data_IF_520283546517
#
_entry.id   IF_520283546517
#
_cell.length_a   1.000
_cell.length_b   1.000
_cell.length_c   1.000
_cell.angle_alpha   90.00
_cell.angle_beta   90.00
_cell.angle_gamma   90.00
#
_symmetry.space_group_name_H-M   'P 1'
#
loop_
_entity.id
_entity.type
_entity.pdbx_description
1 polymer ?
#
# COMPACT_ATOMS: atom_id res chain seq x y z
N UNK A 1 68.17 -27.79 -0.61
CA UNK A 1 67.41 -26.66 -1.16
C UNK A 1 65.90 -26.41 -0.28
N UNK A 2 66.17 -25.15 0.41
CA UNK A 2 65.52 -24.73 0.93
C UNK A 2 63.81 -24.30 0.95
N UNK A 3 62.92 -25.22 1.54
CA UNK A 3 61.37 -24.68 1.40
C UNK A 3 60.97 -23.13 1.95
N UNK A 4 60.43 -22.76 0.89
CA UNK A 4 60.03 -20.87 1.48
C UNK A 4 58.27 -21.65 2.17
N UNK A 5 58.05 -20.92 3.37
CA UNK A 5 56.86 -20.86 4.03
C UNK A 5 56.13 -19.94 3.40
N UNK A 6 54.81 -20.30 2.52
CA UNK A 6 53.93 -19.92 2.62
C UNK A 6 52.72 -19.16 3.56
N UNK A 7 52.84 -18.29 3.99
CA UNK A 7 52.04 -17.12 5.21
C UNK A 7 50.32 -16.92 4.69
N UNK A 8 50.06 -18.46 5.17
CA UNK A 8 48.30 -17.77 4.84
C UNK A 8 47.54 -16.59 5.53
N UNK A 9 47.19 -15.21 4.71
CA UNK A 9 46.73 -14.69 5.03
C UNK A 9 45.26 -15.02 5.69
N UNK A 10 45.17 -14.84 6.88
CA UNK A 10 43.60 -14.76 7.33
C UNK A 10 42.42 -13.35 6.91
N UNK A 11 41.51 -13.54 5.78
CA UNK A 11 40.62 -12.51 5.86
C UNK A 11 39.78 -12.68 6.86
N UNK A 12 40.24 -12.10 8.47
CA UNK A 12 39.13 -11.28 8.84
C UNK A 12 37.90 -10.47 8.09
N UNK A 13 36.64 -11.35 8.27
CA UNK A 13 35.29 -10.64 7.56
C UNK A 13 35.23 -9.51 9.09
N UNK A 14 35.50 -8.31 8.30
CA UNK A 14 34.89 -7.24 8.97
C UNK A 14 33.29 -7.17 8.76
N UNK A 15 32.94 -7.55 9.50
CA UNK A 15 31.81 -7.41 10.30
C UNK A 15 31.34 -5.99 10.31
N UNK A 16 30.72 -5.86 9.13
CA UNK A 16 29.77 -4.08 8.58
C UNK A 16 28.77 -4.22 10.02
N UNK A 17 29.01 -3.32 10.88
CA UNK A 17 28.26 -3.01 11.65
C UNK A 17 27.35 -1.90 10.74
N UNK A 18 25.81 -2.76 10.61
CA UNK A 18 25.07 -1.85 9.71
C UNK A 18 24.68 -0.51 10.14
N UNK A 19 25.29 0.14 9.49
CA UNK A 19 24.72 1.35 9.54
C UNK A 19 23.22 1.47 10.01
N UNK A 20 23.48 1.84 11.50
CA UNK A 20 21.59 2.73 11.60
C UNK A 20 20.74 2.99 10.26
N UNK A 21 20.20 2.61 9.49
CA UNK A 21 19.31 3.20 8.68
C UNK A 21 18.64 4.49 9.28
N UNK A 22 18.21 5.23 8.17
CA UNK A 22 17.32 6.56 8.21
C UNK A 22 16.20 6.55 9.62
N UNK A 23 16.36 7.86 10.60
CA UNK A 23 15.26 7.72 11.25
C UNK A 23 13.87 7.77 10.96
N UNK A 24 13.83 8.16 9.82
CA UNK A 24 12.82 8.79 8.60
C UNK A 24 11.59 7.19 8.37
N UNK A 25 10.67 6.78 8.60
CA UNK A 25 10.69 6.10 7.64
C UNK A 25 9.15 6.28 6.62
N UNK A 26 8.85 6.26 5.68
CA UNK A 26 7.54 6.66 4.92
C UNK A 26 7.04 5.17 4.21
N UNK A 27 5.92 5.53 5.17
CA UNK A 27 5.02 4.58 4.65
C UNK A 27 3.70 5.07 3.80
N UNK A 28 3.67 4.44 2.07
CA UNK A 28 2.80 4.70 1.36
C UNK A 28 2.19 3.50 0.63
N UNK A 29 0.52 3.97 0.51
CA UNK A 29 -0.35 3.55 -0.40
C UNK A 29 0.27 3.27 -1.79
N UNK A 30 -0.15 2.28 -2.38
CA UNK A 30 0.12 2.00 -3.86
C UNK A 30 -0.83 2.86 -4.88
N UNK A 31 -1.91 2.26 -4.88
CA UNK A 31 -2.76 2.32 -5.93
C UNK A 31 -3.35 3.12 -5.67
N UNK A 32 -3.65 4.65 -6.74
CA UNK A 32 -3.56 5.35 -7.02
C UNK A 32 -3.28 6.43 -6.05
N UNK A 33 -2.44 5.89 -5.48
CA UNK A 33 -1.30 7.07 -4.27
C UNK A 33 0.07 7.57 -4.60
N UNK A 34 0.77 6.24 -5.41
CA UNK A 34 1.89 6.64 -6.08
C UNK A 34 2.21 6.13 -7.50
N UNK A 35 1.12 4.79 -7.58
CA UNK A 35 1.09 4.20 -8.92
C UNK A 35 -0.29 4.05 -9.59
N UNK A 36 -0.42 4.28 -11.01
CA UNK A 36 -1.83 4.76 -11.43
C UNK A 36 -1.99 3.86 -12.67
N UNK A 37 -3.21 3.10 -13.02
CA UNK A 37 -3.68 2.20 -14.03
C UNK A 37 -4.46 3.26 -15.12
N UNK A 38 -4.01 3.29 -16.37
CA UNK A 38 -4.51 3.98 -17.30
C UNK A 38 -5.18 4.51 -17.58
N UNK A 39 -6.43 4.42 -16.45
CA UNK A 39 -7.95 4.85 -16.27
C UNK A 39 -7.64 5.85 -15.04
N UNK A 40 -6.67 5.97 -13.95
CA UNK A 40 -6.35 6.33 -13.16
C UNK A 40 -5.52 7.45 -12.87
N UNK A 41 -4.66 7.87 -14.36
CA UNK A 41 -3.79 9.19 -14.97
C UNK A 41 -4.40 10.08 -14.81
N UNK A 42 -5.13 10.35 -14.80
CA UNK A 42 -6.18 11.82 -14.89
C UNK A 42 -5.30 13.04 -16.09
N UNK A 43 -4.97 12.49 -16.93
CA UNK A 43 -4.05 13.48 -17.74
C UNK A 43 -5.03 14.72 -18.51
N UNK A 44 -5.21 15.74 -17.85
CA UNK A 44 -5.29 16.53 -18.40
C UNK A 44 -4.64 17.83 -19.27
N UNK A 45 -4.87 17.97 -20.36
CA UNK A 45 -4.20 18.44 -21.62
C UNK A 45 -3.97 18.05 -22.84
N UNK A 46 -3.14 18.97 -23.74
CA UNK A 46 -2.66 18.10 -25.28
C UNK A 46 -1.73 17.22 -24.92
N UNK A 47 -1.32 15.76 -25.31
CA UNK A 47 -0.75 14.92 -25.83
C UNK A 47 0.88 15.05 -25.43
N UNK A 48 1.02 16.36 -26.47
CA UNK A 48 2.87 17.02 -26.48
C UNK A 48 3.13 17.57 -24.89
N UNK A 49 2.30 17.84 -24.05
CA UNK A 49 2.35 18.43 -22.52
C UNK A 49 2.50 17.21 -21.79
N UNK A 50 1.83 16.10 -22.10
CA UNK A 50 1.41 14.75 -20.95
C UNK A 50 2.85 14.66 -20.46
N UNK A 51 3.00 14.14 -18.89
CA UNK A 51 4.19 14.16 -18.54
C UNK A 51 5.17 12.49 -19.01
N UNK A 52 6.01 12.31 -19.45
CA UNK A 52 6.28 11.31 -19.14
C UNK A 52 6.45 10.00 -18.58
N UNK A 53 5.95 8.77 -18.54
CA UNK A 53 5.45 7.74 -18.07
C UNK A 53 6.24 6.94 -17.59
N UNK A 54 6.17 5.86 -16.49
CA UNK A 54 7.22 4.98 -16.65
C UNK A 54 6.03 3.70 -16.45
N UNK A 55 5.94 2.68 -17.12
CA UNK A 55 5.21 1.39 -16.55
C UNK A 55 6.26 0.91 -15.78
N UNK A 56 5.66 0.61 -14.74
CA UNK A 56 6.22 -0.36 -12.74
C UNK A 56 5.33 -1.72 -12.87
N UNK A 57 3.93 -2.07 -13.41
CA UNK A 57 3.79 -3.17 -13.98
C UNK A 57 2.75 -4.13 -14.76
N UNK A 58 3.43 -4.91 -14.98
CA UNK A 58 3.17 -5.87 -16.50
C UNK A 58 2.06 -6.49 -16.41
N UNK A 59 1.48 -7.61 -16.46
CA UNK A 59 0.78 -8.68 -16.73
C UNK A 59 0.33 -9.33 -18.00
N UNK A 60 0.45 -10.74 -18.35
CA UNK A 60 0.37 -11.39 -19.44
C UNK A 60 -0.02 -10.22 -20.78
N UNK A 61 1.78 -9.36 -21.21
CA UNK A 61 2.79 -8.83 -21.76
C UNK A 61 1.74 -7.03 -21.94
N UNK A 62 0.74 -6.91 -20.73
CA UNK A 62 -0.08 -5.53 -21.54
C UNK A 62 0.68 -4.93 -19.92
N UNK A 63 0.60 -3.93 -19.97
CA UNK A 63 1.04 -2.49 -19.37
C UNK A 63 0.15 -2.43 -18.23
N UNK A 64 0.10 -2.59 -16.33
CA UNK A 64 -1.16 -2.10 -15.99
C UNK A 64 -1.11 -0.90 -14.94
N UNK A 65 0.00 -0.68 -14.84
CA UNK A 65 0.17 0.45 -13.22
C UNK A 65 1.89 1.52 -13.76
N UNK A 66 1.73 2.66 -13.71
CA UNK A 66 2.28 3.87 -14.33
C UNK A 66 2.49 4.73 -12.98
N UNK A 67 3.63 5.70 -13.27
CA UNK A 67 3.98 6.50 -12.49
C UNK A 67 5.05 8.04 -13.80
N UNK A 68 5.36 9.03 -13.08
CA UNK A 68 5.93 10.14 -13.96
C UNK A 68 7.36 9.47 -13.86
N UNK A 69 8.30 9.88 -15.14
CA UNK A 69 9.17 9.63 -15.00
C UNK A 69 9.67 10.23 -13.79
N UNK A 70 9.99 11.40 -13.51
CA UNK A 70 10.16 12.42 -12.10
C UNK A 70 9.66 11.57 -11.23
N UNK A 71 7.94 11.17 -11.12
CA UNK A 71 8.74 10.67 -9.71
C UNK A 71 9.15 9.55 -9.43
N UNK A 72 9.51 9.04 -10.77
CA UNK A 72 10.26 7.43 -10.73
C UNK A 72 11.66 7.89 -9.80
N UNK A 73 12.05 8.89 -10.41
CA UNK A 73 13.57 9.73 -9.67
C UNK A 73 13.37 10.17 -8.37
N UNK A 74 12.57 10.58 -8.02
CA UNK A 74 12.14 11.43 -6.79
C UNK A 74 11.83 10.21 -5.89
N UNK A 75 11.55 9.27 -6.13
CA UNK A 75 10.99 7.95 -5.35
C UNK A 75 12.49 7.31 -4.98
N UNK A 76 13.23 6.99 -6.25
CA UNK A 76 14.65 6.01 -6.19
C UNK A 76 15.47 6.90 -5.37
N UNK A 77 14.90 8.45 -5.25
CA UNK A 77 16.26 9.41 -3.95
C UNK A 77 15.60 9.34 -2.69
N UNK A 78 14.29 9.42 -2.91
CA UNK A 78 13.49 9.07 -1.18
C UNK A 78 13.78 7.66 -0.69
N UNK A 79 14.25 6.63 -1.52
CA UNK A 79 13.96 5.20 -0.98
C UNK A 79 15.89 5.23 -0.41
N UNK A 80 16.95 5.77 -1.01
CA UNK A 80 17.92 5.87 -0.95
C UNK A 80 18.43 6.99 0.88
N UNK A 81 17.42 7.75 1.31
CA UNK A 81 17.60 8.47 2.58
C UNK A 81 16.81 8.53 3.17
N UNK A 82 15.29 7.61 3.41
CA UNK A 82 14.76 7.32 4.09
C UNK A 82 13.98 5.52 3.68
N UNK A 83 13.94 5.08 5.14
CA UNK A 83 12.88 3.69 4.82
C UNK A 83 11.30 3.65 4.27
N UNK A 84 11.98 3.27 2.72
CA UNK A 84 10.45 3.57 2.22
C UNK A 84 9.99 1.94 2.64
N UNK A 85 8.52 2.40 2.80
CA UNK A 85 7.59 0.84 2.95
C UNK A 85 6.38 1.07 2.25
N UNK A 86 6.33 0.56 1.17
CA UNK A 86 4.85 0.03 0.34
C UNK A 86 3.84 -0.65 1.77
N UNK A 87 2.69 0.31 1.61
CA UNK A 87 1.45 -0.48 2.09
C UNK A 87 0.11 -0.70 1.43
N UNK A 88 -0.01 -1.53 0.69
CA UNK A 88 -1.13 -2.08 0.17
C UNK A 88 -2.23 -3.18 0.16
N UNK A 89 -3.43 -2.59 -0.51
CA UNK A 89 -4.19 -4.32 0.07
C UNK A 89 -3.84 -4.96 -0.69
N UNK A 90 -3.17 -4.78 -1.87
CA UNK A 90 -2.52 -5.81 -3.03
C UNK A 90 -2.19 -7.34 -2.22
N UNK A 91 -2.35 -8.75 -2.56
CA UNK A 91 -1.72 -9.58 -2.22
C UNK A 91 -0.34 -9.41 -2.36
N UNK A 92 0.68 -10.56 -2.13
CA UNK A 92 2.01 -10.72 -1.91
C UNK A 92 2.75 -11.07 -3.68
N UNK A 93 1.61 -11.61 -4.04
CA UNK A 93 1.88 -11.97 -5.96
C UNK A 93 1.60 -11.04 -6.23
N UNK A 94 -0.19 -10.04 -6.14
CA UNK A 94 0.16 -8.66 -6.70
C UNK A 94 1.26 -7.91 -6.66
N UNK A 95 1.41 -7.68 -5.42
CA UNK A 95 2.65 -6.52 -5.55
C UNK A 95 3.77 -7.07 -5.60
N UNK A 96 4.44 -8.30 -5.85
CA UNK A 96 5.50 -8.56 -6.40
C UNK A 96 5.93 -8.57 -7.91
N UNK A 97 4.69 -8.01 -9.05
CA UNK A 97 4.60 -7.78 -9.88
C UNK A 97 4.90 -6.28 -10.24
N UNK A 98 4.92 -5.37 -9.26
CA UNK A 98 5.20 -3.90 -9.09
C UNK A 98 6.87 -3.83 -8.97
N UNK A 99 7.14 -2.84 -9.91
CA UNK A 99 8.53 -2.81 -9.94
C UNK A 99 9.04 -1.59 -9.84
N UNK A 100 9.13 -1.14 -8.67
CA UNK A 100 9.22 0.33 -8.13
C UNK A 100 10.40 0.97 -7.99
N UNK A 101 11.07 2.38 -8.75
CA UNK A 101 11.70 2.65 -8.96
C UNK A 101 12.80 2.92 -7.61
N UNK A 102 13.93 2.41 -7.56
CA UNK A 102 15.09 2.49 -6.56
C UNK A 102 15.48 1.23 -5.65
N UNK A 103 16.31 1.02 -4.59
CA UNK A 103 16.23 0.04 -4.19
C UNK A 103 14.86 -0.84 -3.24
N UNK A 104 15.40 -2.43 -3.92
CA UNK A 104 13.90 -2.94 -2.94
C UNK A 104 14.12 -2.66 -1.70
N UNK A 105 12.68 -2.22 -1.22
CA UNK A 105 12.15 -2.13 0.04
C UNK A 105 12.37 -2.97 1.25
N UNK A 106 13.25 -2.94 2.48
CA UNK A 106 13.61 -4.09 3.36
C UNK A 106 11.99 -4.18 4.06
N UNK A 107 11.04 -3.80 3.94
CA UNK A 107 10.10 -4.13 4.61
C UNK A 107 8.89 -3.76 3.38
N UNK A 108 7.85 -4.57 3.32
CA UNK A 108 6.53 -4.14 2.49
C UNK A 108 5.47 -4.70 3.40
N UNK A 109 4.47 -4.03 3.32
CA UNK A 109 2.98 -4.05 3.94
C UNK A 109 2.06 -4.80 2.93
N UNK A 110 1.27 -5.64 2.46
CA UNK A 110 0.58 -6.37 2.01
C UNK A 110 -1.02 -6.94 2.18
N UNK A 111 -1.41 -7.36 1.30
CA UNK A 111 -2.87 -7.66 1.65
C UNK A 111 -3.52 -6.55 3.35
N UNK A 112 -3.63 -5.34 3.09
CA UNK A 112 -4.12 -4.80 3.91
C UNK A 112 -3.26 -4.86 5.96
N UNK A 113 -2.10 -4.85 5.28
CA UNK A 113 -1.42 -5.47 6.47
C UNK A 113 -1.75 -7.20 6.53
N UNK A 114 -1.97 -7.97 6.70
CA UNK A 114 -2.51 -9.55 6.31
C UNK A 114 -0.97 -9.94 6.67
N UNK A 115 -0.04 -9.14 5.46
CA UNK A 115 1.22 -9.86 5.12
C UNK A 115 2.20 -8.79 5.30
N UNK A 116 3.19 -9.42 6.21
CA UNK A 116 4.28 -8.38 6.55
C UNK A 116 5.97 -8.91 5.60
N UNK A 117 6.41 -8.54 4.69
CA UNK A 117 7.05 -8.94 3.89
C UNK A 117 8.52 -8.24 4.91
N UNK A 118 9.81 -9.21 5.03
CA UNK A 118 11.28 -8.57 5.66
C UNK A 118 11.94 -9.39 4.36
N UNK A 119 12.81 -8.23 3.72
CA UNK A 119 13.39 -8.36 2.79
C UNK A 119 12.94 -9.27 1.35
N UNK A 120 11.79 -8.97 0.66
CA UNK A 120 10.93 -9.44 0.33
C UNK A 120 10.12 -11.14 0.37
N UNK A 121 10.32 -11.32 1.70
CA UNK A 121 9.82 -12.85 2.51
C UNK A 121 8.84 -12.57 3.16
N UNK A 122 7.77 -13.13 3.34
CA UNK A 122 6.76 -13.34 4.09
C UNK A 122 7.12 -13.51 5.41
N UNK A 123 6.57 -13.14 6.50
CA UNK A 123 7.25 -13.00 7.80
C UNK A 123 5.86 -13.93 8.47
N UNK A 124 6.10 -15.39 8.95
CA UNK A 124 5.65 -16.00 9.85
C UNK A 124 4.89 -15.76 10.91
N UNK A 125 5.86 -15.07 12.27
CA UNK A 125 4.88 -14.57 13.32
C UNK A 125 4.30 -13.40 13.07
N UNK A 126 4.71 -12.52 12.51
CA UNK A 126 3.47 -11.59 12.11
C UNK A 126 2.22 -12.70 11.62
N UNK A 127 1.96 -13.11 10.61
CA UNK A 127 1.10 -13.33 9.76
C UNK A 127 0.38 -14.75 10.93
N UNK A 128 0.67 -15.09 11.62
CA UNK A 128 0.03 -16.04 13.50
C UNK A 128 -0.23 -15.23 13.98
N UNK A 129 0.21 -13.57 14.37
CA UNK A 129 -0.42 -12.63 15.34
C UNK A 129 -1.84 -11.91 14.77
N UNK A 130 -1.56 -11.52 13.42
CA UNK A 130 -2.95 -11.29 12.30
C UNK A 130 -4.19 -12.34 12.67
N UNK A 131 -3.77 -13.24 12.62
CA UNK A 131 -4.25 -14.74 12.85
C UNK A 131 -5.44 -14.70 13.63
N UNK A 132 -4.29 -14.71 15.06
CA UNK A 132 -5.17 -14.50 16.23
C UNK A 132 -5.85 -13.64 16.18
N UNK A 133 -5.54 -11.97 16.01
CA UNK A 133 -6.25 -11.03 16.18
C UNK A 133 -7.97 -10.72 15.39
N UNK A 134 -7.10 -11.45 14.09
CA UNK A 134 -8.83 -11.94 13.50
C UNK A 134 -9.70 -12.22 13.60
N UNK A 135 -9.21 -13.88 14.89
CA UNK A 135 -10.30 -15.02 14.99
C UNK A 135 -11.01 -14.30 16.47
N UNK A 136 -10.05 -13.39 17.05
CA UNK A 136 -10.87 -12.78 18.14
C UNK A 136 -11.70 -11.65 18.19
N UNK A 137 -11.63 -10.82 16.60
CA UNK A 137 -12.01 -9.22 16.70
C UNK A 137 -12.85 -9.44 15.58
N UNK A 138 -13.25 -10.02 15.06
CA UNK A 138 -14.21 -10.22 13.68
C UNK A 138 -14.91 -11.49 13.10
N UNK A 139 -16.17 -11.70 12.47
CA UNK A 139 -16.74 -13.04 12.01
C UNK A 139 -16.06 -13.59 11.30
N UNK A 140 -16.25 -14.90 11.18
CA UNK A 140 -15.58 -15.66 9.85
C UNK A 140 -15.33 -15.20 8.67
N UNK A 141 -14.61 -14.98 7.45
CA UNK A 141 -13.88 -14.50 6.82
C UNK A 141 -15.52 -15.09 5.54
N UNK A 142 -15.66 -16.66 5.85
CA UNK A 142 -16.57 -17.45 5.36
C UNK A 142 -18.55 -16.80 5.27
N UNK A 143 -18.33 -16.14 6.59
CA UNK A 143 -19.57 -15.83 6.72
C UNK A 143 -19.66 -14.48 5.73
N UNK A 144 -18.50 -13.66 5.50
CA UNK A 144 -18.61 -12.45 4.64
C UNK A 144 -18.91 -12.72 3.21
N UNK A 145 -17.90 -13.75 2.97
CA UNK A 145 -17.92 -14.21 1.67
C UNK A 145 -19.44 -14.99 0.93
N UNK A 146 -19.92 -15.12 1.89
CA UNK A 146 -21.57 -15.70 1.49
C UNK A 146 -22.58 -14.61 1.60
N UNK A 147 -21.98 -13.55 1.98
CA UNK A 147 -23.10 -12.24 2.20
C UNK A 147 -22.83 -11.51 1.12
N UNK A 148 -21.38 -11.55 0.60
CA UNK A 148 -21.11 -11.02 -0.54
C UNK A 148 -21.68 -11.88 -1.66
N UNK A 149 -21.98 -13.07 -2.05
CA UNK A 149 -22.28 -13.57 -2.96
C UNK A 149 -24.19 -13.56 -2.54
N UNK A 150 -24.46 -13.21 -1.82
CA UNK A 150 -26.12 -13.02 -1.95
C UNK A 150 -26.68 -11.85 -2.23
N UNK A 151 -25.74 -10.64 -1.81
CA UNK A 151 -26.17 -9.39 -1.88
C UNK A 151 -25.63 -8.78 -3.62
N UNK A 152 -25.04 -9.71 -4.21
CA UNK A 152 -24.30 -9.13 -5.62
C UNK A 152 -24.29 -9.61 -6.68
N UNK A 153 -25.08 -8.34 -7.13
CA UNK A 153 -25.92 -9.00 -8.14
C UNK A 153 -25.32 -8.99 -9.83
N UNK A 154 -25.51 -10.05 -10.80
CA UNK A 154 -24.44 -10.43 -11.50
C UNK A 154 -24.57 -9.31 -12.92
N UNK A 155 -25.59 -8.24 -12.59
CA UNK A 155 -25.75 -6.88 -13.64
C UNK A 155 -24.88 -6.23 -13.05
N UNK A 156 -24.18 -5.57 -12.25
CA UNK A 156 -23.14 -4.87 -11.85
C UNK A 156 -22.35 -5.65 -11.62
N UNK A 157 -21.99 -6.44 -10.90
CA UNK A 157 -20.79 -7.27 -10.26
C UNK A 157 -19.78 -8.33 -11.35
N UNK A 158 -18.98 -7.72 -11.67
CA UNK A 158 -17.78 -8.16 -12.59
C UNK A 158 -17.14 -9.58 -11.55
N UNK A 159 -16.73 -9.35 -10.92
CA UNK A 159 -15.64 -10.89 -10.01
C UNK A 159 -15.78 -10.51 -8.79
N UNK A 160 -15.92 -11.79 -7.76
CA UNK A 160 -16.03 -11.51 -6.55
C UNK A 160 -14.54 -12.49 -6.36
N UNK A 161 -13.48 -12.24 -5.36
CA UNK A 161 -12.23 -12.59 -4.92
C UNK A 161 -12.46 -12.60 -3.22
N UNK A 162 -11.29 -13.41 -3.34
CA UNK A 162 -10.49 -13.42 -1.47
C UNK A 162 -9.76 -13.54 -1.64
N UNK A 163 -8.80 -12.22 -0.82
CA UNK A 163 -7.52 -12.03 -0.88
C UNK A 163 -6.85 -12.53 0.28
N UNK A 164 -5.76 -13.53 0.00
CA UNK A 164 -4.75 -13.56 1.11
C UNK A 164 -5.36 -14.80 2.39
N UNK A 165 -7.14 -14.99 1.96
CA UNK A 165 -7.32 -16.17 3.07
C UNK A 165 -7.99 -15.07 4.41
N UNK A 166 -7.61 -13.54 3.98
CA UNK A 166 -7.77 -12.48 4.98
C UNK A 166 -9.28 -11.75 4.88
N UNK A 167 -9.56 -11.12 3.50
CA UNK A 167 -10.47 -10.38 3.25
C UNK A 167 -11.52 -10.75 1.65
N UNK A 168 -12.25 -10.03 1.72
CA UNK A 168 -13.11 -10.17 0.14
C UNK A 168 -13.15 -8.91 -0.52
N UNK A 169 -13.52 -9.09 -1.62
CA UNK A 169 -13.55 -7.38 -2.74
C UNK A 169 -14.47 -8.63 -3.63
N UNK A 170 -15.38 -7.34 -4.08
CA UNK A 170 -15.75 -7.38 -5.15
C UNK A 170 -15.27 -6.63 -6.49
N UNK A 171 -15.60 -6.69 -7.83
CA UNK A 171 -14.96 -5.84 -9.08
C UNK A 171 -16.48 -5.50 -9.55
N UNK A 172 -17.25 -4.53 -9.44
CA UNK A 172 -18.05 -3.58 -9.65
C UNK A 172 -18.26 -3.04 -10.73
N UNK A 173 -19.57 -2.46 -11.45
CA UNK A 173 -19.83 -1.49 -12.47
C UNK A 173 -20.02 -0.17 -11.26
N UNK A 174 -19.59 1.03 -10.80
CA UNK A 174 -19.64 1.89 -9.98
C UNK A 174 -21.03 2.33 -10.15
N UNK A 175 -21.33 2.52 -11.54
CA UNK A 175 -22.26 3.48 -11.95
C UNK A 175 -23.48 2.99 -12.44
N UNK A 176 -23.98 1.71 -11.76
CA UNK A 176 -24.89 0.87 -11.86
C UNK A 176 -25.11 0.41 -10.48
N UNK A 177 -24.25 0.58 -9.18
CA UNK A 177 -24.75 0.19 -8.10
C UNK A 177 -26.14 0.69 -7.38
N UNK A 178 -26.94 -0.02 -7.07
CA UNK A 178 -28.18 0.18 -6.33
C UNK A 178 -27.69 1.42 -4.67
N UNK A 179 -28.73 2.48 -5.17
CA UNK A 179 -28.79 3.30 -4.04
C UNK A 179 -29.13 2.89 -2.77
N UNK A 180 -28.13 2.68 -2.18
CA UNK A 180 -28.33 2.31 -0.48
C UNK A 180 -27.72 1.08 -0.37
N UNK A 181 -27.52 0.36 -1.65
CA UNK A 181 -26.78 -1.29 -1.49
C UNK A 181 -25.15 -0.71 -0.57
N UNK A 182 -24.75 0.02 -0.62
CA UNK A 182 -22.92 0.40 -0.01
C UNK A 182 -23.17 0.50 1.02
N UNK A 183 -23.91 1.48 1.68
CA UNK A 183 -24.47 1.64 3.19
C UNK A 183 -24.92 0.56 4.05
N UNK A 184 -26.04 -0.02 3.08
CA UNK A 184 -26.51 -1.62 3.77
C UNK A 184 -25.66 -2.76 3.90
N UNK A 185 -24.34 -3.01 2.98
CA UNK A 185 -23.38 -3.72 3.16
C UNK A 185 -22.39 -3.31 4.52
N UNK A 186 -21.86 -1.74 4.51
CA UNK A 186 -21.22 -1.49 5.11
C UNK A 186 -21.78 -1.53 6.82
N UNK A 187 -23.30 -1.24 7.26
CA UNK A 187 -23.95 -2.00 7.98
C UNK A 187 -23.45 -2.99 8.89
N UNK A 188 -24.20 -4.07 7.61
CA UNK A 188 -24.35 -5.24 8.07
C UNK A 188 -22.62 -5.85 8.13
N UNK A 189 -21.47 -5.04 7.24
CA UNK A 189 -20.07 -5.60 7.96
C UNK A 189 -19.89 -4.83 9.41
N UNK A 190 -19.61 -3.72 9.71
CA UNK A 190 -20.02 -3.03 10.69
C UNK A 190 -20.22 -4.02 12.10
N UNK A 191 -21.61 -4.23 12.11
CA UNK A 191 -21.98 -5.59 13.16
C UNK A 191 -21.08 -6.68 13.57
N UNK A 192 -20.47 -6.89 12.84
CA UNK A 192 -19.52 -8.08 12.64
C UNK A 192 -17.71 -7.71 12.59
N UNK A 193 -17.99 -7.09 12.91
CA UNK A 193 -16.28 -6.20 13.04
C UNK A 193 -15.52 -6.39 11.70
N UNK A 194 -16.21 -5.83 10.49
CA UNK A 194 -15.95 -5.63 9.50
C UNK A 194 -15.76 -4.35 8.79
N UNK A 195 -15.30 -3.58 8.03
CA UNK A 195 -15.23 -2.69 7.72
C UNK A 195 -15.56 -2.48 5.50
N UNK A 196 -16.04 -1.46 5.16
CA UNK A 196 -16.28 -1.27 4.02
C UNK A 196 -15.27 -0.22 3.17
N UNK A 197 -15.00 -0.79 2.16
CA UNK A 197 -14.19 0.09 1.57
C UNK A 197 -14.75 0.13 -0.40
N UNK A 198 -14.53 1.48 -0.85
CA UNK A 198 -14.98 1.49 -2.07
C UNK A 198 -13.81 2.30 -2.66
N UNK A 199 -12.79 0.90 -3.31
CA UNK A 199 -11.52 2.08 -4.17
C UNK A 199 -11.74 1.98 -6.12
N UNK A 200 -12.21 2.64 -6.16
CA UNK A 200 -12.31 2.64 -7.76
C UNK A 200 -13.67 1.98 -8.14
N UNK A 201 -13.00 1.03 -8.53
CA UNK A 201 -14.23 -0.21 -8.95
C UNK A 201 -14.23 -1.38 -8.00
N UNK A 202 -13.95 -1.27 -7.15
CA UNK A 202 -13.41 -2.58 -6.04
C UNK A 202 -14.31 -2.27 -4.57
N UNK A 203 -15.31 -3.14 -4.26
CA UNK A 203 -15.80 -3.27 -2.47
C UNK A 203 -14.88 -3.78 -2.07
N UNK A 204 -14.11 -3.24 -0.86
CA UNK A 204 -13.41 -4.16 -0.28
C UNK A 204 -14.61 -4.13 0.97
N UNK A 205 -14.34 -5.84 1.32
CA UNK A 205 -15.01 -6.34 3.11
C UNK A 205 -13.79 -6.49 3.77
N UNK A 206 -13.47 -5.72 4.70
CA UNK A 206 -12.16 -5.75 5.29
C UNK A 206 -12.27 -5.85 6.89
N UNK A 207 -11.73 -7.05 7.70
CA UNK A 207 -11.98 -6.99 9.39
C UNK A 207 -11.69 -6.10 9.75
N UNK A 208 -11.85 -5.56 10.68
CA UNK A 208 -11.22 -4.43 11.43
C UNK A 208 -9.85 -4.84 12.09
N UNK A 209 -9.39 -5.88 12.97
CA UNK A 209 -7.99 -6.16 12.96
C UNK A 209 -7.13 -5.83 11.78
N UNK A 210 -7.27 -5.90 10.97
CA UNK A 210 -6.77 -6.27 9.79
C UNK A 210 -6.28 -4.70 9.13
N UNK A 211 -5.37 -3.88 9.48
CA UNK A 211 -5.05 -2.57 8.87
C UNK A 211 -3.20 -2.79 8.67
N UNK A 212 -3.37 -1.05 7.64
CA UNK A 212 -2.11 -1.02 7.16
C UNK A 212 -1.33 -0.45 8.50
N UNK A 213 -1.70 0.46 9.23
CA UNK A 213 -1.52 1.02 10.64
C UNK A 213 -0.74 0.09 11.55
N UNK A 214 -1.56 -1.18 12.08
CA UNK A 214 -0.94 -2.30 12.71
C UNK A 214 -0.23 -3.06 12.37
N UNK A 215 0.11 -3.12 11.17
CA UNK A 215 1.42 -3.60 10.40
C UNK A 215 2.49 -2.61 10.47
N UNK A 216 2.47 -1.29 10.06
CA UNK A 216 3.38 -0.44 10.48
C UNK A 216 4.07 -0.37 11.43
N UNK A 217 3.73 -0.20 12.57
CA UNK A 217 3.26 -0.12 14.20
C UNK A 217 4.70 -1.39 14.27
N UNK A 218 4.64 -2.47 14.06
CA UNK A 218 5.34 -3.58 13.77
C UNK A 218 6.73 -3.02 13.50
N UNK A 219 6.77 -2.20 12.09
CA UNK A 219 7.58 -2.30 11.45
C UNK A 219 8.38 -0.90 11.97
N UNK A 220 7.75 0.20 12.35
CA UNK A 220 8.46 1.00 13.20
C UNK A 220 8.79 -0.07 14.77
N UNK A 221 8.49 -0.37 15.26
CA UNK A 221 8.98 -1.05 16.70
C UNK A 221 10.36 -2.03 15.97
N UNK A 222 10.74 -2.26 14.64
CA UNK A 222 11.73 -3.05 14.43
C UNK A 222 12.89 -2.06 14.28
N UNK A 223 12.25 -1.36 13.50
CA UNK A 223 13.27 -0.63 12.84
C UNK A 223 13.76 0.67 13.83
N UNK A 224 13.00 1.10 15.07
CA UNK A 224 13.70 2.22 15.42
C UNK A 224 13.50 3.47 15.33
N UNK A 225 12.37 3.49 14.06
CA UNK A 225 12.04 4.90 13.47
C UNK A 225 11.53 5.75 14.19
N UNK A 226 12.15 7.00 14.28
CA UNK A 226 11.57 8.19 15.21
C UNK A 226 10.29 8.97 14.48
N UNK A 227 10.74 9.20 13.09
CA UNK A 227 9.65 9.73 12.66
C UNK A 227 9.01 9.12 11.61
N UNK A 228 7.31 8.93 11.29
CA UNK A 228 6.44 8.38 10.13
C UNK A 228 5.99 9.58 8.98
N UNK A 229 5.91 9.46 8.04
CA UNK A 229 5.56 10.21 7.02
C UNK A 229 4.38 8.94 5.95
N UNK A 230 3.68 9.00 6.34
CA UNK A 230 2.39 8.50 5.37
C UNK A 230 1.36 9.18 4.07
N UNK A 231 1.08 8.32 3.21
CA UNK A 231 0.19 8.42 1.93
C UNK A 231 -0.62 7.89 2.00
N UNK A 232 -1.99 7.67 1.25
CA UNK A 232 -2.83 7.14 0.96
C UNK A 232 -4.40 7.69 0.56
N UNK A 233 -5.17 7.18 -0.29
CA UNK A 233 -6.74 7.80 -0.85
C UNK A 233 -7.37 7.32 -0.54
N UNK A 234 -7.48 5.98 0.19
CA UNK A 234 -8.97 5.42 0.83
C UNK A 234 -9.39 5.32 1.75
N UNK A 235 -10.54 4.99 2.68
CA UNK A 235 -10.90 4.91 3.82
C UNK A 235 -10.18 3.59 4.45
N UNK A 236 -8.91 2.82 3.45
CA UNK A 236 -8.62 1.77 4.38
C UNK A 236 -7.32 2.14 4.52
N UNK A 237 -6.55 3.69 4.08
CA UNK A 237 -5.41 4.37 4.71
C UNK A 237 -5.91 5.28 5.83
N UNK A 238 -6.90 5.38 6.22
CA UNK A 238 -7.25 6.61 7.04
C UNK A 238 -6.66 6.21 8.41
N UNK A 239 -6.71 5.33 9.12
CA UNK A 239 -5.65 4.71 10.16
C UNK A 239 -4.45 4.66 10.02
N UNK A 240 -3.69 4.16 8.65
CA UNK A 240 -1.81 4.78 8.01
C UNK A 240 -1.98 5.98 8.58
N UNK A 241 -2.96 6.70 7.67
CA UNK A 241 -2.33 8.52 7.57
C UNK A 241 -2.63 8.92 9.20
N UNK A 242 -3.39 8.37 10.63
CA UNK A 242 -3.09 8.90 11.52
C UNK A 242 -2.16 8.33 12.33
N UNK A 243 -1.84 7.35 11.84
CA UNK A 243 -0.68 6.81 13.05
C UNK A 243 0.88 7.63 12.54
N UNK A 244 0.74 8.13 11.33
CA UNK A 244 2.01 9.31 10.68
C UNK A 244 2.03 10.62 11.61
N UNK A 245 3.13 10.96 11.61
CA UNK A 245 3.55 12.41 12.55
C UNK A 245 3.43 13.53 11.21
N UNK A 246 3.37 13.16 9.95
CA UNK A 246 2.63 14.04 8.81
C UNK A 246 2.24 13.24 7.41
N UNK A 247 0.95 13.45 7.21
CA UNK A 247 0.65 12.47 6.36
C UNK A 247 -0.42 13.42 5.03
N UNK A 248 0.13 12.73 3.91
CA UNK A 248 -0.48 13.44 2.94
C UNK A 248 -1.54 12.64 1.92
N UNK A 249 -2.73 13.06 1.13
CA UNK A 249 -3.99 12.48 0.02
C UNK A 249 -3.98 13.31 -0.47
N UNK A 250 -3.98 12.59 -1.55
CA UNK A 250 -4.73 13.07 -3.12
C UNK A 250 -5.72 14.04 -3.19
N UNK A 251 -5.86 15.05 -4.22
CA UNK A 251 -7.12 15.04 -4.20
C UNK A 251 -8.19 14.58 -4.94
N UNK A 252 -7.83 13.08 -5.15
CA UNK A 252 -9.18 12.10 -5.77
C UNK A 252 -9.12 10.88 -4.50
N UNK A 253 -9.85 10.01 -4.72
CA UNK A 253 -10.25 8.78 -4.05
C UNK A 253 -11.08 9.27 -3.23
N UNK A 254 -11.48 8.05 -2.55
CA UNK A 254 -12.46 7.71 -1.45
C UNK A 254 -12.35 8.37 -0.24
N UNK A 255 -11.39 9.03 0.36
CA UNK A 255 -10.90 10.11 1.31
C UNK A 255 -11.30 11.53 0.86
N UNK A 256 -11.39 11.83 -0.17
CA UNK A 256 -11.43 13.04 -0.73
C UNK A 256 -12.75 13.12 -1.48
N UNK A 257 -13.41 11.81 -1.99
CA UNK A 257 -15.15 11.92 -2.55
C UNK A 257 -15.72 12.05 -1.33
N UNK A 258 -15.20 11.76 0.05
CA UNK A 258 -16.06 11.79 0.98
C UNK A 258 -16.18 12.72 1.95
N UNK A 259 -14.99 13.98 1.30
CA UNK A 259 -15.21 15.30 2.50
C UNK A 259 -13.97 14.84 3.41
N UNK A 260 -12.69 13.48 3.35
CA UNK A 260 -12.43 13.40 5.09
C UNK A 260 -11.27 14.34 5.27
N UNK A 261 -10.89 14.90 6.61
CA UNK A 261 -10.05 15.53 6.76
C UNK A 261 -9.38 15.04 8.19
N UNK A 262 -8.31 15.55 8.68
CA UNK A 262 -8.02 15.34 9.90
C UNK A 262 -6.46 15.83 10.10
N UNK A 263 -6.26 16.24 11.86
CA UNK A 263 -5.36 16.64 11.99
C UNK A 263 -4.04 16.02 11.59
N UNK A 264 -2.76 16.78 11.01
CA UNK A 264 -1.80 16.11 10.48
C UNK A 264 -1.22 15.84 9.49
N UNK A 265 -2.68 15.47 8.59
CA UNK A 265 -3.15 14.77 7.10
C UNK A 265 -3.25 16.77 5.93
N UNK A 266 -2.39 16.46 5.44
CA UNK A 266 -2.56 17.84 4.14
C UNK A 266 -3.16 16.92 2.92
N UNK A 267 -4.52 17.44 2.31
CA UNK A 267 -4.88 17.07 1.65
C UNK A 267 -4.36 17.93 0.14
N UNK A 268 -4.26 17.50 -0.62
CA UNK A 268 -3.15 17.70 -2.06
C UNK A 268 -4.69 18.28 -2.95
N UNK A 269 -4.20 19.39 -3.44
CA UNK A 269 -5.04 19.93 -4.99
C UNK A 269 -5.00 18.85 -5.89
N UNK A 270 -4.00 18.18 -5.87
CA UNK A 270 -3.55 17.49 -7.41
C UNK A 270 -4.27 15.87 -7.46
N UNK A 271 -4.63 16.01 -8.75
CA UNK A 271 -5.35 14.43 -8.96
C UNK A 271 -4.71 13.79 -9.88
N UNK A 272 -4.78 12.53 -9.72
CA UNK A 272 -3.91 11.13 -10.68
C UNK A 272 -2.66 11.27 -10.54
N UNK A 273 -1.55 11.19 -11.62
CA UNK A 273 -0.41 10.65 -11.47
C UNK A 273 0.07 11.90 -11.37
N UNK A 274 -0.15 13.60 -10.81
CA UNK A 274 0.44 14.77 -10.55
C UNK A 274 0.56 14.65 -9.21
N UNK A 275 -0.72 13.87 -8.74
CA UNK A 275 -0.59 13.53 -7.12
C UNK A 275 0.42 13.09 -6.45
N UNK A 276 1.09 11.73 -7.17
CA UNK A 276 1.80 10.86 -6.99
C UNK A 276 2.97 11.16 -7.23
N UNK A 277 3.16 11.97 -7.94
CA UNK A 277 4.75 12.96 -8.06
C UNK A 277 4.94 14.09 -7.00
N UNK A 278 3.47 14.63 -6.43
CA UNK A 278 3.84 15.70 -5.45
C UNK A 278 4.05 15.29 -3.85
N UNK A 279 3.31 14.19 -3.90
CA UNK A 279 3.31 13.51 -2.54
C UNK A 279 4.76 12.96 -2.46
N UNK A 280 5.29 12.16 -3.28
CA UNK A 280 7.40 12.37 -3.26
C UNK A 280 7.67 13.25 -3.20
N UNK A 281 7.56 14.24 -3.77
CA UNK A 281 8.07 15.81 -3.41
C UNK A 281 8.06 15.83 -1.97
N UNK A 282 6.98 15.80 -1.41
CA UNK A 282 6.65 16.08 0.02
C UNK A 282 7.33 15.36 0.46
N UNK A 283 7.49 13.85 0.56
CA UNK A 283 8.45 13.02 1.31
C UNK A 283 9.72 13.29 1.54
N UNK A 284 10.31 13.74 0.07
CA UNK A 284 11.62 13.94 0.04
C UNK A 284 12.03 15.50 0.73
N UNK A 285 11.35 16.30 0.88
CA UNK A 285 11.36 17.32 1.63
C UNK A 285 11.35 17.25 2.89
N UNK A 286 9.92 16.70 3.74
CA UNK A 286 9.71 16.08 4.76
C UNK A 286 10.97 15.31 5.81
N UNK A 287 11.85 14.59 4.63
CA UNK A 287 12.81 13.54 5.03
C UNK A 287 14.10 14.31 5.35
N UNK A 288 14.64 15.52 4.50
CA UNK A 288 15.60 16.44 5.05
C UNK A 288 16.46 15.86 3.44
#
# INVERSE_FOLDING_TARGET
MAGVPVAGASVEGASVAGELGPDVLVASDLDRTLIYSERALALDGPDPLAPRLLCVEVLDGRPLSFLTERAAGLLAELARRARFVPATTRTVEQYRRVNLPGPTPGHAICANGGQLLVDGVPDHDWRREITARLAAGSAPLAEVVRQLALCADPEWTRKRRVADESFAYLVVERDRLPGGWLAELTGWCAERGWRVSLQGRKVYAVPEPLSKSAALAEVVRRSGATTVLAAGDSLLDADLLLAADAAWRPGHGELADSGWTAPGVTALAETGVAAGEEIVRRFLAAAG
#
